data_IF_776160088590
#
_entry.id   IF_776160088590
#
_cell.length_a   1.000
_cell.length_b   1.000
_cell.length_c   1.000
_cell.angle_alpha   90.00
_cell.angle_beta   90.00
_cell.angle_gamma   90.00
#
_symmetry.space_group_name_H-M   'P 1'
#
loop_
_entity.id
_entity.type
_entity.pdbx_description
1 polymer ?
#
# COMPACT_ATOMS: atom_id res chain seq x y z
N UNK A 1 16.40 -5.48 -0.40
CA UNK A 1 15.56 -5.15 0.42
C UNK A 1 14.55 -5.28 -0.35
N UNK A 2 13.13 -6.07 -0.16
CA UNK A 2 12.38 -6.52 -0.74
C UNK A 2 11.03 -5.67 -0.57
N UNK A 3 9.61 -6.29 -0.80
CA UNK A 3 8.31 -5.61 -0.49
C UNK A 3 7.16 -6.71 -0.74
N UNK A 4 6.38 -6.45 0.23
CA UNK A 4 5.11 -7.52 0.17
C UNK A 4 3.96 -6.64 0.68
N UNK A 5 3.01 -7.00 -0.48
CA UNK A 5 1.90 -5.71 -0.02
C UNK A 5 0.27 -6.58 -0.22
N UNK A 6 -0.35 -6.82 0.93
CA UNK A 6 -1.71 -7.52 0.43
C UNK A 6 -2.77 -6.78 1.12
N UNK A 7 -3.65 -6.58 0.66
CA UNK A 7 -5.22 -5.69 0.56
C UNK A 7 -6.15 -6.39 0.77
N UNK A 8 -6.95 -6.45 1.79
CA UNK A 8 -7.90 -7.51 1.71
C UNK A 8 -9.50 -6.60 1.78
N UNK A 9 -10.00 -6.96 0.96
CA UNK A 9 -11.37 -6.14 1.18
C UNK A 9 -12.20 -7.29 0.36
N UNK A 10 -13.41 -6.99 -0.58
CA UNK A 10 -14.06 -7.68 -1.39
C UNK A 10 -13.08 -8.54 -2.25
N UNK A 11 -12.39 -8.40 -2.90
CA UNK A 11 -11.32 -8.80 -3.53
C UNK A 11 -9.81 -8.58 -2.69
N UNK A 12 -9.16 -9.97 -3.10
CA UNK A 12 -7.62 -9.49 -2.34
C UNK A 12 -6.52 -9.55 -3.44
N UNK A 13 -5.48 -7.92 -2.75
CA UNK A 13 -5.13 -8.26 -3.71
C UNK A 13 -3.36 -8.29 -3.06
N UNK A 14 -2.45 -9.02 -3.85
CA UNK A 14 -1.06 -9.21 -3.50
C UNK A 14 -0.05 -8.98 -4.57
N UNK A 15 0.92 -8.10 -4.16
CA UNK A 15 1.84 -7.87 -4.78
C UNK A 15 3.20 -7.95 -4.11
N UNK A 16 4.10 -8.49 -4.96
CA UNK A 16 5.37 -9.37 -4.57
C UNK A 16 6.55 -8.36 -4.76
N UNK A 17 7.46 -9.40 -4.63
CA UNK A 17 8.99 -8.62 -4.67
C UNK A 17 8.94 -8.16 -6.19
N UNK A 18 8.33 -8.37 -7.24
CA UNK A 18 8.77 -7.99 -8.64
C UNK A 18 8.11 -7.07 -8.83
N UNK A 19 6.75 -6.59 -7.95
CA UNK A 19 6.02 -5.48 -8.47
C UNK A 19 6.95 -3.78 -7.50
N UNK A 20 7.10 -4.00 -6.06
CA UNK A 20 7.09 -2.92 -5.64
C UNK A 20 8.82 -2.82 -5.65
N UNK A 21 8.83 -1.13 -5.62
CA UNK A 21 10.04 -0.92 -5.90
C UNK A 21 10.73 0.29 -4.76
N UNK A 22 9.56 0.58 -4.16
CA UNK A 22 9.77 1.94 -3.00
C UNK A 22 8.74 1.99 -2.02
N UNK A 23 9.34 2.32 -1.13
CA UNK A 23 7.85 2.37 -0.14
C UNK A 23 8.71 3.30 0.19
N UNK A 24 7.67 4.36 1.40
CA UNK A 24 6.91 4.87 2.26
C UNK A 24 6.43 5.29 2.86
N UNK A 25 7.10 5.42 4.56
CA UNK A 25 5.90 5.33 5.29
C UNK A 25 6.11 6.60 6.29
N UNK A 26 4.89 7.48 6.23
CA UNK A 26 4.92 8.72 7.17
C UNK A 26 4.16 8.71 8.72
N UNK A 27 4.15 9.12 9.19
CA UNK A 27 3.49 9.98 10.52
C UNK A 27 3.37 10.87 10.43
N UNK A 28 1.89 11.85 10.52
CA UNK A 28 1.96 13.24 10.87
C UNK A 28 0.65 13.87 11.34
N UNK A 29 1.55 14.92 11.36
CA UNK A 29 0.38 15.48 12.76
C UNK A 29 0.13 16.71 12.23
N UNK A 30 -1.05 17.68 12.24
CA UNK A 30 -1.06 19.19 12.20
C UNK A 30 -0.29 19.81 13.16
N UNK A 31 0.27 20.89 12.71
CA UNK A 31 0.93 21.64 12.98
C UNK A 31 0.85 22.38 14.79
N UNK A 32 -0.79 21.81 14.89
CA UNK A 32 -0.82 22.56 16.29
C UNK A 32 -0.79 21.14 17.00
N UNK A 33 0.07 21.68 18.19
CA UNK A 33 0.78 21.27 19.35
C UNK A 33 -0.35 20.09 20.29
N UNK A 34 -1.55 20.46 20.51
CA UNK A 34 -2.62 19.98 20.78
C UNK A 34 -3.66 19.35 20.52
N UNK A 35 -2.94 18.80 18.25
CA UNK A 35 -3.90 17.68 18.03
C UNK A 35 -2.74 16.43 18.08
N UNK A 36 -1.54 16.67 18.00
CA UNK A 36 -0.53 15.27 18.59
C UNK A 36 -1.24 13.88 18.74
N UNK A 37 -2.19 14.22 20.32
CA UNK A 37 -2.78 13.07 20.99
C UNK A 37 -3.84 12.21 20.26
N UNK A 38 -4.65 13.26 19.29
CA UNK A 38 -5.75 12.67 18.57
C UNK A 38 -5.92 12.66 17.02
N UNK A 39 -5.06 13.84 16.43
CA UNK A 39 -4.82 13.75 14.69
C UNK A 39 -3.65 12.90 14.43
N UNK A 40 -2.89 12.08 15.40
CA UNK A 40 -1.39 11.66 14.40
C UNK A 40 -2.17 10.67 13.09
N UNK A 41 -1.69 10.83 11.60
CA UNK A 41 -2.19 10.48 10.91
C UNK A 41 -1.13 9.25 10.04
N UNK A 42 -1.17 8.32 9.61
CA UNK A 42 -0.60 7.24 8.65
C UNK A 42 -0.55 6.96 7.57
N UNK A 43 0.45 7.20 6.90
CA UNK A 43 0.06 6.92 5.34
C UNK A 43 1.28 5.92 4.99
N UNK A 44 1.03 5.45 3.41
CA UNK A 44 1.73 4.83 2.99
C UNK A 44 2.09 5.25 1.47
N UNK A 45 3.08 5.47 1.03
CA UNK A 45 3.43 5.71 -0.45
C UNK A 45 4.06 4.00 -1.20
N UNK A 46 3.45 3.96 -2.17
CA UNK A 46 4.27 2.57 -2.24
C UNK A 46 3.95 2.89 -3.98
N UNK A 47 5.70 2.39 -4.48
CA UNK A 47 5.43 2.67 -6.08
C UNK A 47 6.22 1.21 -6.80
N UNK A 48 5.89 1.34 -7.84
CA UNK A 48 5.91 -0.27 -8.65
C UNK A 48 6.46 -0.12 -9.65
N UNK A 49 6.35 -1.27 -10.00
CA UNK A 49 6.25 -1.89 -11.72
C UNK A 49 4.66 -2.32 -11.73
N UNK A 50 4.22 -2.05 -12.86
CA UNK A 50 3.14 -3.08 -13.52
C UNK A 50 3.77 -4.46 -14.33
N UNK A 51 3.29 -5.64 -14.14
CA UNK A 51 4.20 -6.13 -15.15
C UNK A 51 2.75 -7.13 -16.06
N UNK A 52 3.26 -6.89 -17.20
CA UNK A 52 2.40 -7.91 -17.89
C UNK A 52 2.30 -9.53 -18.04
N UNK A 53 1.43 -9.78 -18.60
CA UNK A 53 0.93 -11.25 -18.76
C UNK A 53 1.74 -11.45 -20.06
N UNK A 54 2.66 -12.65 -19.72
CA UNK A 54 3.50 -13.08 -20.82
C UNK A 54 3.21 -14.61 -20.91
N UNK A 55 3.42 -14.89 -22.14
CA UNK A 55 3.12 -16.80 -22.38
C UNK A 55 2.89 -17.22 -21.05
N UNK A 56 1.63 -17.32 -20.87
CA UNK A 56 0.46 -18.03 -19.80
C UNK A 56 0.75 -17.60 -18.62
N UNK A 57 1.34 -16.76 -18.10
CA UNK A 57 1.66 -16.17 -16.95
C UNK A 57 0.64 -15.39 -16.77
N UNK A 58 -0.02 -15.26 -15.25
CA UNK A 58 -1.51 -14.23 -15.40
C UNK A 58 -0.76 -12.79 -14.81
N UNK A 59 -1.85 -11.99 -15.73
CA UNK A 59 -1.19 -9.87 -15.05
C UNK A 59 -0.95 -10.14 -13.42
N UNK A 60 -0.64 -9.29 -13.03
CA UNK A 60 -0.61 -8.89 -12.10
C UNK A 60 -1.53 -8.55 -11.41
N UNK A 61 -1.63 -8.01 -9.81
CA UNK A 61 -2.84 -7.54 -9.40
C UNK A 61 -3.16 -6.44 -9.55
N UNK A 62 -1.96 -5.15 -10.15
CA UNK A 62 -2.20 -4.04 -10.37
C UNK A 62 -3.13 -3.21 -10.83
N UNK A 63 -3.75 -4.16 -11.46
CA UNK A 63 -5.41 -3.88 -12.15
C UNK A 63 -6.57 -3.32 -10.91
N UNK A 64 -6.11 -4.34 -9.86
CA UNK A 64 -7.11 -4.14 -8.43
C UNK A 64 -6.79 -3.11 -7.65
N UNK A 65 -5.52 -2.47 -8.16
CA UNK A 65 -5.37 -1.61 -7.20
C UNK A 65 -6.29 -0.32 -7.46
N UNK A 66 -6.18 0.03 -9.26
CA UNK A 66 -6.71 0.96 -10.02
C UNK A 66 -8.10 0.86 -9.77
N UNK A 67 -8.57 -0.21 -9.83
CA UNK A 67 -10.41 -0.46 -9.63
C UNK A 67 -10.56 0.10 -8.27
N UNK A 68 -9.47 -0.03 -6.98
CA UNK A 68 -9.85 -0.03 -5.65
C UNK A 68 -9.63 1.42 -5.19
N UNK A 69 -8.66 2.02 -6.60
CA UNK A 69 -8.93 3.87 -6.49
C UNK A 69 -10.23 4.70 -7.07
N UNK A 70 -11.00 3.64 -7.50
CA UNK A 70 -12.54 4.29 -8.26
C UNK A 70 -13.67 3.54 -7.21
N UNK A 71 -13.35 2.86 -6.42
CA UNK A 71 -14.80 2.71 -4.95
C UNK A 71 -14.67 4.35 -4.66
N UNK A 72 -16.04 4.72 -4.38
CA UNK A 72 -16.32 6.00 -4.20
C UNK A 72 -16.50 5.67 -2.23
N UNK A 73 -16.09 7.08 -1.79
CA UNK A 73 -15.66 6.97 -0.31
C UNK A 73 -16.99 6.73 0.49
N UNK A 74 -18.34 6.97 -0.11
CA UNK A 74 -19.43 6.48 0.96
C UNK A 74 -19.19 4.99 0.92
N UNK A 75 -18.89 3.90 0.09
CA UNK A 75 -19.02 2.76 0.37
C UNK A 75 -18.14 2.53 1.56
N UNK A 76 -18.30 0.71 2.16
CA UNK A 76 -17.63 0.04 3.03
C UNK A 76 -16.27 -0.25 2.04
N UNK A 77 -16.29 -0.95 1.06
CA UNK A 77 -15.55 -1.35 0.38
C UNK A 77 -14.22 -0.51 0.29
N UNK A 78 -14.49 0.89 0.47
CA UNK A 78 -13.06 2.14 0.07
C UNK A 78 -12.16 1.84 1.11
N UNK A 79 -12.52 1.31 2.25
CA UNK A 79 -11.58 1.11 3.37
C UNK A 79 -11.03 -0.65 3.40
N UNK A 80 -10.42 -0.78 3.45
CA UNK A 80 -9.50 -1.85 3.38
C UNK A 80 -8.54 -2.17 4.71
N UNK A 81 -8.20 -3.78 4.59
CA UNK A 81 -6.83 -4.17 5.35
C UNK A 81 -6.02 -4.54 4.51
N UNK A 82 -4.40 -3.28 4.84
CA UNK A 82 -3.52 -3.31 4.42
C UNK A 82 -2.45 -3.74 5.13
N UNK A 83 -1.78 -4.55 4.30
CA UNK A 83 -0.14 -5.40 5.47
C UNK A 83 0.38 -5.26 4.40
N UNK A 84 1.44 -4.38 4.79
CA UNK A 84 2.75 -4.21 4.28
C UNK A 84 4.12 -4.86 4.92
N UNK A 85 4.92 -5.98 4.01
CA UNK A 85 6.13 -5.80 5.20
C UNK A 85 7.30 -5.70 4.26
N UNK A 86 7.88 -5.42 4.56
CA UNK A 86 9.65 -4.83 4.24
C UNK A 86 11.00 -6.10 4.79
N UNK A 87 11.24 -6.71 3.63
CA UNK A 87 12.17 -8.36 4.15
C UNK A 87 13.40 -7.27 3.21
N UNK A 88 14.42 -7.97 4.23
CA UNK A 88 16.22 -8.12 3.88
C UNK A 88 16.66 -9.04 4.78
N UNK A 89 17.48 -9.45 4.24
CA UNK A 89 17.98 -10.36 4.64
C UNK A 89 17.24 -11.60 5.19
N UNK A 90 16.25 -12.45 4.57
CA UNK A 90 15.42 -12.88 5.76
C UNK A 90 15.15 -12.69 6.72
N UNK A 91 15.01 -11.41 7.18
CA UNK A 91 14.06 -11.15 8.04
C UNK A 91 12.79 -10.03 7.55
N UNK A 92 11.90 -9.50 8.32
CA UNK A 92 10.78 -8.61 8.32
C UNK A 92 11.29 -7.29 9.11
N UNK A 93 11.80 -6.59 8.25
CA UNK A 93 12.77 -5.54 8.72
C UNK A 93 11.45 -4.18 9.40
N UNK A 94 10.22 -4.61 8.80
CA UNK A 94 9.21 -3.77 9.57
C UNK A 94 7.73 -4.44 8.47
N UNK A 95 6.74 -4.56 9.24
CA UNK A 95 5.28 -5.22 8.97
C UNK A 95 4.85 -4.06 9.64
N UNK A 96 3.73 -3.18 8.48
CA UNK A 96 3.03 -1.95 8.66
C UNK A 96 1.29 -2.95 8.53
N UNK A 97 0.52 -2.53 9.04
CA UNK A 97 -0.81 -3.00 9.19
C UNK A 97 -1.69 -2.14 9.53
N UNK A 98 -2.84 -1.84 8.61
CA UNK A 98 -3.99 -0.44 8.73
C UNK A 98 -5.10 -1.56 8.43
N UNK A 99 -5.69 -1.55 9.27
CA UNK A 99 -7.36 -2.19 9.42
C UNK A 99 -8.29 -1.40 8.95
N UNK A 100 -8.01 0.13 8.33
CA UNK A 100 -8.80 0.83 7.48
C UNK A 100 -8.33 1.94 6.86
N UNK A 101 -7.50 1.25 5.44
CA UNK A 101 -6.51 2.08 4.81
C UNK A 101 -7.72 2.65 3.68
N UNK A 102 -7.44 3.99 3.25
CA UNK A 102 -8.17 4.43 1.79
C UNK A 102 -7.08 4.87 0.67
N UNK A 103 -7.51 4.58 -0.40
CA UNK A 103 -6.98 5.57 -1.26
C UNK A 103 -7.16 6.47 -1.53
N UNK A 104 -5.88 7.46 -0.94
CA UNK A 104 -6.29 9.11 -0.94
C UNK A 104 -5.37 9.45 -2.97
N UNK A 105 -4.51 8.66 -2.97
CA UNK A 105 -4.03 8.89 -5.02
C UNK A 105 -3.64 7.79 -5.21
N UNK A 106 -3.96 7.55 -6.63
CA UNK A 106 -3.08 6.52 -7.33
C UNK A 106 -3.02 7.01 -8.91
N UNK A 107 -2.08 6.50 -9.57
CA UNK A 107 -1.62 7.17 -10.59
C UNK A 107 -0.50 5.56 -11.51
N UNK A 108 -0.57 5.85 -13.02
CA UNK A 108 0.01 4.77 -13.75
C UNK A 108 0.61 5.81 -14.84
N UNK A 109 1.92 5.26 -14.61
CA UNK A 109 2.80 5.69 -16.32
C UNK A 109 3.14 4.42 -17.10
N UNK A 110 2.96 5.09 -18.59
CA UNK A 110 3.24 4.16 -19.39
C UNK A 110 3.97 4.70 -20.39
N UNK A 111 4.65 4.23 -21.03
CA UNK A 111 6.13 4.96 -21.83
C UNK A 111 6.57 3.70 -23.09
N UNK A 112 6.42 4.07 -24.17
CA UNK A 112 6.78 3.54 -25.29
C UNK A 112 8.46 2.66 -25.29
N UNK A 113 9.12 2.85 -24.56
CA UNK A 113 10.50 2.86 -24.81
C UNK A 113 10.30 1.56 -23.82
N UNK A 114 9.90 1.51 -22.29
CA UNK A 114 9.81 0.75 -21.43
C UNK A 114 8.89 -0.53 -21.64
N UNK A 115 9.36 -1.58 -21.31
CA UNK A 115 8.66 -2.95 -21.31
C UNK A 115 7.70 -2.81 -19.66
N UNK A 116 8.02 -2.15 -18.97
CA UNK A 116 6.79 -2.12 -17.86
C UNK A 116 6.44 -1.28 -17.72
N UNK A 117 5.43 -0.67 -17.56
CA UNK A 117 4.26 0.66 -16.85
C UNK A 117 4.88 0.68 -15.36
N UNK A 118 4.48 1.85 -15.09
CA UNK A 118 4.90 2.19 -13.17
C UNK A 118 3.61 2.86 -12.67
N UNK A 119 3.42 2.32 -11.30
CA UNK A 119 2.31 2.52 -10.37
C UNK A 119 2.89 3.41 -9.01
N UNK A 120 2.01 4.40 -8.56
CA UNK A 120 2.24 5.00 -7.49
C UNK A 120 0.87 5.17 -6.50
N UNK A 121 1.15 4.33 -5.90
CA UNK A 121 -0.15 4.05 -4.64
C UNK A 121 -0.02 5.02 -3.28
N UNK A 122 -0.97 5.90 -3.06
CA UNK A 122 -0.95 6.78 -1.59
C UNK A 122 -2.32 6.03 -0.95
N UNK A 123 -1.71 6.01 0.22
CA UNK A 123 -3.15 5.33 0.78
C UNK A 123 -2.87 5.37 2.31
N UNK A 124 -4.25 6.26 3.19
CA UNK A 124 -3.81 6.55 4.46
C UNK A 124 -4.99 5.74 5.19
N UNK A 125 -4.40 5.57 6.42
CA UNK A 125 -5.46 4.67 7.62
C UNK A 125 -6.38 5.26 7.83
N UNK A 126 -7.98 5.30 8.08
CA UNK A 126 -8.85 6.22 8.37
C UNK A 126 -8.14 6.50 10.23
N UNK A 127 -8.72 7.80 10.37
CA UNK A 127 -8.00 8.63 10.92
C UNK A 127 -8.59 8.14 13.13
N UNK A 128 -9.78 8.30 12.49
CA UNK A 128 -10.14 7.61 13.55
C UNK A 128 -10.24 6.80 14.25
N UNK A 129 -9.16 5.41 12.84
CA UNK A 129 -8.82 3.97 13.60
C UNK A 129 -7.62 4.00 13.56
N UNK A 130 -7.05 5.40 13.70
CA UNK A 130 -5.10 5.05 13.77
C UNK A 130 -4.94 4.03 14.70
N UNK A 131 -5.08 4.19 15.89
CA UNK A 131 -4.48 3.77 17.56
C UNK A 131 -4.87 2.02 17.18
N UNK A 132 -5.59 1.70 15.96
CA UNK A 132 -5.91 0.25 15.59
C UNK A 132 -4.62 0.08 14.41
N UNK A 133 -3.73 0.74 13.88
CA UNK A 133 -2.47 0.35 12.87
C UNK A 133 -1.69 0.13 13.55
N UNK A 134 -1.16 -1.00 12.85
CA UNK A 134 0.23 -1.28 14.03
C UNK A 134 1.73 -1.43 13.15
N UNK A 135 2.68 -1.52 14.12
CA UNK A 135 4.09 -1.17 13.70
C UNK A 135 5.06 -2.56 14.16
N UNK A 136 5.00 -3.70 13.21
CA UNK A 136 6.39 -4.30 13.86
C UNK A 136 7.35 -4.61 13.16
N UNK A 137 8.41 -5.48 13.38
CA UNK A 137 9.85 -6.09 12.59
C UNK A 137 10.49 -6.56 13.55
N UNK A 138 11.53 -6.48 13.02
CA UNK A 138 12.94 -7.28 13.34
C UNK A 138 12.39 -8.83 13.64
N UNK A 139 12.39 -10.00 13.20
CA UNK A 139 11.97 -10.96 12.93
C UNK A 139 12.07 -11.80 11.72
N UNK A 140 12.63 -13.23 11.79
CA UNK A 140 12.61 -14.09 10.90
C UNK A 140 11.46 -13.84 9.75
N UNK A 141 11.48 -14.38 8.40
CA UNK A 141 10.40 -13.95 7.46
C UNK A 141 10.09 -16.06 7.79
#
# INVERSE_FOLDING_TARGET
MGFRLKVEGQETIELGLDNIQTVIYDTDTPDDSNARSTDVGSTLRISGKIITAVDGDSADDTLKLALWSLVPAEKADSYRKVTLEVIAADQVVRKVHFPNAFVVDYNEHFGDTEGVGAFTLYIKQKKDKTELATIDGGYPV
#
